data_IF_624045331549
#
_entry.id   IF_624045331549
#
_cell.length_a   1.000
_cell.length_b   1.000
_cell.length_c   1.000
_cell.angle_alpha   90.00
_cell.angle_beta   90.00
_cell.angle_gamma   90.00
#
_symmetry.space_group_name_H-M   'P 1'
#
loop_
_entity.id
_entity.type
_entity.pdbx_description
1 polymer ?
#
# COMPACT_ATOMS: atom_id res chain seq x y z
N UNK A 1 14.44 60.64 -30.99
CA UNK A 1 13.38 60.30 -29.15
C UNK A 1 12.60 59.29 -28.95
N UNK A 2 11.60 59.76 -29.90
CA UNK A 2 10.35 59.03 -29.69
C UNK A 2 10.05 57.35 -30.07
N UNK A 3 11.47 57.04 -30.88
CA UNK A 3 12.01 55.79 -31.25
C UNK A 3 12.33 55.22 -30.20
N UNK A 4 13.56 55.64 -29.25
CA UNK A 4 14.05 55.13 -28.53
C UNK A 4 13.15 54.56 -27.04
N UNK A 5 12.31 55.62 -26.61
CA UNK A 5 11.37 55.35 -25.94
C UNK A 5 10.46 54.19 -26.05
N UNK A 6 9.97 53.93 -27.74
CA UNK A 6 8.74 52.78 -28.01
C UNK A 6 10.05 51.44 -27.64
N UNK A 7 11.09 51.71 -28.08
CA UNK A 7 12.24 50.30 -27.58
C UNK A 7 11.89 50.10 -26.11
N UNK A 8 12.28 50.98 -25.28
CA UNK A 8 12.35 50.67 -23.80
C UNK A 8 11.10 50.02 -23.45
N UNK A 9 10.32 50.67 -23.73
CA UNK A 9 8.77 50.57 -23.38
C UNK A 9 8.27 48.68 -23.63
N UNK A 10 8.65 48.55 -24.63
CA UNK A 10 8.65 47.14 -25.66
C UNK A 10 9.99 45.72 -25.09
N UNK A 11 10.82 46.45 -24.55
CA UNK A 11 11.39 45.82 -24.02
C UNK A 11 11.17 45.17 -22.39
N UNK A 12 10.62 46.29 -22.09
CA UNK A 12 9.78 46.23 -20.47
C UNK A 12 8.56 45.67 -20.50
N UNK A 13 7.85 45.71 -20.81
CA UNK A 13 6.62 44.82 -21.32
C UNK A 13 6.83 43.53 -21.77
N UNK A 14 7.61 43.16 -22.46
CA UNK A 14 8.04 41.63 -22.86
C UNK A 14 8.91 40.57 -21.72
N UNK A 15 9.18 41.48 -20.76
CA UNK A 15 10.18 41.22 -19.61
C UNK A 15 9.42 40.92 -18.64
N UNK A 16 8.28 41.50 -18.53
CA UNK A 16 7.20 41.64 -17.50
C UNK A 16 6.14 40.32 -17.91
N UNK A 17 5.62 40.66 -18.97
CA UNK A 17 5.11 39.39 -19.55
C UNK A 17 5.36 37.82 -19.19
N UNK A 18 6.85 37.82 -20.15
CA UNK A 18 7.70 36.77 -19.80
C UNK A 18 7.55 35.93 -18.47
N UNK A 19 8.13 37.08 -17.40
CA UNK A 19 7.75 36.65 -16.10
C UNK A 19 6.45 36.29 -15.77
N UNK A 20 5.54 36.73 -15.92
CA UNK A 20 4.45 36.62 -15.60
C UNK A 20 4.26 34.80 -16.41
N UNK A 21 4.00 34.69 -17.56
CA UNK A 21 3.90 33.92 -18.07
C UNK A 21 5.11 32.33 -17.35
N UNK A 22 5.62 32.61 -17.26
CA UNK A 22 6.43 31.61 -16.25
C UNK A 22 6.13 31.13 -14.58
N UNK A 23 5.56 31.89 -14.31
CA UNK A 23 5.24 32.11 -13.09
C UNK A 23 3.57 31.16 -12.95
N UNK A 24 2.96 31.65 -14.01
CA UNK A 24 1.53 30.87 -15.24
C UNK A 24 1.43 29.55 -14.84
N UNK A 25 3.10 29.10 -15.64
CA UNK A 25 3.38 27.71 -15.95
C UNK A 25 3.80 27.00 -14.66
N UNK A 26 4.72 27.59 -14.08
CA UNK A 26 4.75 27.24 -12.65
C UNK A 26 3.43 26.47 -11.62
N UNK A 27 2.53 27.65 -11.57
CA UNK A 27 1.46 27.14 -10.87
C UNK A 27 0.64 26.14 -11.68
N UNK A 28 0.43 26.33 -12.91
CA UNK A 28 0.17 25.19 -13.36
C UNK A 28 0.61 24.10 -13.63
N UNK A 29 2.15 23.69 -13.51
CA UNK A 29 2.84 22.33 -12.94
C UNK A 29 2.12 21.71 -11.80
N UNK A 30 2.45 22.32 -10.69
CA UNK A 30 1.89 22.35 -9.67
C UNK A 30 0.59 22.01 -9.21
N UNK A 31 -0.44 22.80 -9.69
CA UNK A 31 -1.99 22.18 -9.50
C UNK A 31 -2.17 20.36 -10.30
N UNK A 32 -1.33 20.58 -11.56
CA UNK A 32 -1.14 19.01 -12.50
C UNK A 32 -0.30 17.90 -11.08
N UNK A 33 0.67 18.58 -10.58
CA UNK A 33 1.22 17.45 -9.15
C UNK A 33 0.46 17.31 -8.51
N UNK A 34 -0.74 18.15 -7.97
CA UNK A 34 -1.85 17.85 -6.71
C UNK A 34 -2.65 17.30 -6.98
N UNK A 35 -3.28 17.34 -8.46
CA UNK A 35 -4.32 16.64 -9.06
C UNK A 35 -4.19 14.99 -8.96
N UNK A 36 -2.94 15.14 -9.93
CA UNK A 36 -2.19 13.71 -9.64
C UNK A 36 -2.07 12.88 -8.48
N UNK A 37 -1.58 13.61 -7.47
CA UNK A 37 -1.57 13.20 -6.35
C UNK A 37 -2.94 12.68 -5.58
N UNK A 38 -3.23 13.86 -5.72
CA UNK A 38 -4.70 13.34 -5.12
C UNK A 38 -5.73 12.14 -5.71
N UNK A 39 -5.52 11.92 -7.28
CA UNK A 39 -6.30 10.87 -8.05
C UNK A 39 -5.30 9.36 -7.31
N UNK A 40 -3.81 10.05 -7.35
CA UNK A 40 -3.44 8.27 -7.16
C UNK A 40 -3.84 7.97 -5.68
N UNK A 41 -4.03 8.78 -4.20
CA UNK A 41 -4.95 7.98 -3.09
C UNK A 41 -6.32 8.17 -3.32
N UNK A 42 -7.09 8.35 -3.89
CA UNK A 42 -8.24 8.50 -4.42
C UNK A 42 -8.45 6.73 -5.06
N UNK A 43 -7.34 6.27 -5.70
CA UNK A 43 -7.35 5.38 -6.60
C UNK A 43 -6.92 3.73 -5.52
N UNK A 44 -5.74 4.23 -4.98
CA UNK A 44 -5.70 3.45 -3.81
C UNK A 44 -6.68 2.84 -2.80
N UNK A 45 -7.59 3.87 -2.00
CA UNK A 45 -8.45 4.32 -1.01
C UNK A 45 -9.49 2.98 -2.10
N UNK A 46 -9.83 3.17 -2.97
CA UNK A 46 -10.73 2.54 -3.74
C UNK A 46 -10.60 1.14 -3.70
N UNK A 47 -9.32 0.82 -4.51
CA UNK A 47 -9.16 -0.46 -4.42
C UNK A 47 -8.75 -0.95 -3.14
N UNK A 48 -8.18 -0.38 -2.10
CA UNK A 48 -8.46 -1.14 -0.58
C UNK A 48 -9.60 -1.43 -0.26
N UNK A 49 -10.41 -0.42 -0.33
CA UNK A 49 -12.07 -0.65 0.14
C UNK A 49 -12.70 -2.01 -0.18
N UNK A 50 -11.91 -2.57 -1.89
CA UNK A 50 -12.90 -3.19 -2.70
C UNK A 50 -12.49 -4.65 -2.52
N UNK A 51 -10.89 -4.90 -2.63
CA UNK A 51 -10.11 -6.01 -2.08
C UNK A 51 -9.56 -6.33 -0.88
N UNK A 52 -9.46 -5.41 -0.20
CA UNK A 52 -8.46 -5.74 1.25
C UNK A 52 -9.37 -6.53 2.04
N UNK A 53 -10.84 -6.13 1.95
CA UNK A 53 -11.74 -7.56 3.17
C UNK A 53 -11.54 -8.52 2.53
N UNK A 54 -11.50 -9.18 1.39
CA UNK A 54 -11.54 -10.36 0.55
C UNK A 54 -10.06 -11.09 1.09
N UNK A 55 -9.13 -9.91 1.00
CA UNK A 55 -7.81 -10.87 0.59
C UNK A 55 -7.30 -11.25 2.47
N UNK A 56 -7.77 -10.10 3.19
CA UNK A 56 -8.11 -10.34 4.62
C UNK A 56 -8.57 -12.34 4.60
N UNK A 57 -9.89 -11.96 4.67
CA UNK A 57 -10.66 -13.43 4.00
C UNK A 57 -10.02 -14.46 3.93
N UNK A 58 -9.20 -14.15 2.60
CA UNK A 58 -8.35 -15.17 2.19
C UNK A 58 -7.08 -15.44 3.19
N UNK A 59 -6.48 -14.46 3.86
CA UNK A 59 -5.37 -14.82 4.94
C UNK A 59 -5.96 -15.35 6.09
N UNK A 60 -7.08 -15.25 6.51
CA UNK A 60 -7.99 -15.46 7.46
C UNK A 60 -7.81 -17.37 7.07
N UNK A 61 -8.01 -17.80 5.68
CA UNK A 61 -8.60 -19.10 5.72
C UNK A 61 -7.33 -19.90 5.23
N UNK A 62 -6.26 -19.46 4.98
CA UNK A 62 -5.03 -19.59 5.15
C UNK A 62 -4.55 -19.92 6.31
N UNK A 63 -4.68 -19.11 7.31
CA UNK A 63 -3.92 -19.38 8.69
C UNK A 63 -4.63 -20.71 9.29
N UNK A 64 -6.12 -20.83 8.92
CA UNK A 64 -7.47 -21.82 9.93
C UNK A 64 -6.43 -22.98 9.25
N UNK A 65 -6.20 -22.87 7.70
CA UNK A 65 -5.62 -24.50 7.53
C UNK A 65 -4.12 -24.52 8.04
N UNK A 66 -3.23 -23.05 8.07
CA UNK A 66 -2.11 -23.37 8.98
C UNK A 66 -2.33 -24.20 10.37
N UNK A 67 -3.50 -24.04 11.23
CA UNK A 67 -3.32 -24.65 12.41
C UNK A 67 -4.14 -25.88 12.22
N UNK A 68 -4.94 -25.81 11.36
CA UNK A 68 -5.60 -27.48 11.13
C UNK A 68 -4.08 -28.62 10.60
N UNK A 69 -3.11 -28.16 9.66
CA UNK A 69 -2.08 -29.06 9.86
C UNK A 69 -1.22 -29.39 10.63
N UNK A 70 -1.26 -28.04 11.22
CA UNK A 70 0.07 -28.00 13.19
C UNK A 70 -0.73 -28.93 13.83
N UNK A 71 -1.57 -29.84 14.09
CA UNK A 71 -2.55 -31.07 14.81
C UNK A 71 -1.60 -31.81 14.22
N UNK A 72 -0.81 -32.06 13.14
CA UNK A 72 -0.35 -33.34 12.78
C UNK A 72 1.08 -32.79 11.57
N UNK A 73 1.84 -32.38 12.08
CA UNK A 73 2.97 -31.46 11.61
C UNK A 73 3.68 -32.43 10.68
N UNK A 74 4.34 -33.18 11.04
CA UNK A 74 5.20 -34.52 10.12
C UNK A 74 4.21 -34.72 9.09
N UNK A 75 2.68 -34.96 9.02
CA UNK A 75 2.47 -35.81 8.14
C UNK A 75 1.67 -34.55 6.69
N UNK A 76 2.06 -33.36 7.06
CA UNK A 76 1.12 -32.25 6.79
C UNK A 76 2.17 -31.44 6.33
N UNK A 77 3.55 -31.82 6.01
CA UNK A 77 4.78 -30.73 5.46
C UNK A 77 4.45 -29.92 4.03
N UNK A 78 4.15 -31.31 3.13
CA UNK A 78 4.05 -30.77 1.86
C UNK A 78 2.85 -29.61 2.21
N UNK A 79 1.43 -29.61 2.31
CA UNK A 79 0.37 -29.13 2.33
C UNK A 79 0.43 -27.44 3.06
N UNK A 80 1.83 -28.19 4.51
CA UNK A 80 2.16 -26.25 5.11
C UNK A 80 2.58 -25.27 4.16
N UNK A 81 3.51 -26.18 3.64
CA UNK A 81 4.47 -25.58 2.67
C UNK A 81 3.92 -24.57 1.03
N UNK A 82 2.53 -25.32 0.76
CA UNK A 82 1.58 -24.88 -0.19
C UNK A 82 1.01 -23.56 0.14
N UNK A 83 0.48 -24.05 1.37
CA UNK A 83 -0.15 -22.65 2.31
C UNK A 83 0.45 -21.71 2.77
N UNK A 84 1.64 -22.12 2.95
CA UNK A 84 2.47 -20.85 3.27
C UNK A 84 2.98 -20.16 1.65
N UNK A 85 2.99 -20.50 0.38
CA UNK A 85 2.88 -20.51 -0.50
C UNK A 85 1.87 -19.46 -0.94
N UNK A 86 1.03 -19.77 -1.06
CA UNK A 86 -0.46 -19.08 -1.11
C UNK A 86 -0.66 -17.46 -0.32
N UNK A 87 -0.11 -17.84 1.15
CA UNK A 87 -0.31 -16.55 1.98
C UNK A 87 0.72 -15.97 1.36
N UNK A 88 1.78 -16.20 0.83
CA UNK A 88 2.83 -15.05 0.47
C UNK A 88 2.59 -14.78 -0.49
N UNK A 89 1.36 -14.73 -1.17
CA UNK A 89 1.27 -14.36 -2.84
C UNK A 89 0.23 -13.52 -1.90
N UNK A 90 -0.98 -13.53 -1.02
CA UNK A 90 -2.06 -12.90 -0.65
C UNK A 90 -0.79 -11.51 0.23
N UNK A 91 0.00 -11.86 1.03
CA UNK A 91 0.81 -10.59 1.92
C UNK A 91 1.34 -10.02 0.73
N UNK A 92 1.97 -10.13 -0.16
CA UNK A 92 2.52 -9.56 -1.75
C UNK A 92 1.10 -8.32 -2.15
N UNK A 93 0.02 -9.09 -2.12
CA UNK A 93 -0.78 -8.26 -2.95
C UNK A 93 -1.29 -7.17 -1.95
N UNK A 94 -1.45 -7.57 -0.37
CA UNK A 94 -1.72 -6.29 0.96
C UNK A 94 -0.72 -5.58 1.10
N UNK A 95 0.68 -5.77 0.95
CA UNK A 95 1.80 -4.87 1.25
C UNK A 95 1.43 -3.77 -0.18
N UNK A 96 1.54 -3.72 -1.35
CA UNK A 96 1.15 -2.99 -2.22
C UNK A 96 0.20 -1.84 -2.15
N UNK A 97 -1.15 -2.21 -1.61
CA UNK A 97 -2.53 -1.75 -1.26
C UNK A 97 -2.97 -1.21 -0.21
N UNK A 98 -1.55 -1.70 1.41
CA UNK A 98 -1.47 -0.64 2.23
C UNK A 98 -0.79 0.35 2.29
N UNK A 99 -0.53 0.94 3.74
CA UNK A 99 0.47 1.80 3.75
C UNK A 99 0.20 1.88 5.00
N UNK A 100 1.41 3.07 5.77
CA UNK A 100 1.51 3.19 7.24
C UNK A 100 2.33 1.75 7.94
N UNK A 101 2.43 2.05 9.41
CA UNK A 101 1.82 1.01 10.53
C UNK A 101 1.47 -0.71 9.76
N UNK A 102 0.52 -0.09 9.22
CA UNK A 102 -0.03 -1.92 8.62
C UNK A 102 0.49 -2.64 8.06
N UNK A 103 1.08 -1.90 6.78
CA UNK A 103 2.48 -2.35 5.51
C UNK A 103 3.46 -2.88 6.20
N UNK A 104 3.78 -2.03 7.53
CA UNK A 104 5.33 -2.55 7.86
C UNK A 104 5.06 -4.26 8.82
N UNK A 105 3.44 -4.01 9.67
CA UNK A 105 3.34 -5.51 10.32
C UNK A 105 3.15 -6.67 8.81
N UNK A 106 2.72 -6.16 7.63
CA UNK A 106 2.58 -7.24 6.63
C UNK A 106 3.92 -7.82 5.85
N UNK A 107 4.67 -7.00 6.00
CA UNK A 107 6.48 -6.91 5.58
C UNK A 107 6.84 -7.65 6.17
N UNK A 108 6.83 -7.54 7.60
CA UNK A 108 7.39 -8.31 8.76
C UNK A 108 6.77 -10.09 8.84
N UNK A 109 5.29 -10.13 8.33
CA UNK A 109 4.79 -11.38 8.24
C UNK A 109 5.25 -11.94 6.80
N UNK A 110 5.63 -11.23 5.90
CA UNK A 110 6.32 -12.20 4.50
C UNK A 110 7.53 -12.31 4.32
N UNK A 111 8.37 -11.53 5.48
CA UNK A 111 9.52 -11.91 5.37
C UNK A 111 9.68 -13.22 6.46
N UNK A 112 9.05 -13.47 7.61
CA UNK A 112 8.93 -14.49 8.09
C UNK A 112 8.46 -15.60 7.22
N UNK A 113 7.49 -15.96 6.43
CA UNK A 113 6.99 -16.75 5.54
C UNK A 113 8.23 -16.96 4.50
N UNK A 114 9.04 -15.62 4.23
CA UNK A 114 9.94 -16.22 3.58
C UNK A 114 11.26 -16.91 4.07
N UNK A 115 11.60 -16.86 5.37
CA UNK A 115 12.63 -17.44 6.35
C UNK A 115 12.17 -18.94 6.48
N UNK A 116 11.01 -19.19 6.63
CA UNK A 116 10.31 -20.49 7.25
C UNK A 116 10.61 -21.60 6.05
N UNK A 117 12.18 -22.68 7.23
CA UNK A 117 12.17 -23.63 6.43
C UNK A 117 11.41 -25.26 7.40
N UNK A 118 11.17 -26.01 6.24
CA UNK A 118 10.67 -27.17 6.98
C UNK A 118 11.35 -27.88 8.40
N UNK A 119 12.82 -27.65 8.26
CA UNK A 119 13.54 -27.93 9.40
C UNK A 119 13.19 -26.71 10.93
N UNK A 120 13.12 -25.89 10.35
CA UNK A 120 12.70 -25.14 11.91
C UNK A 120 11.76 -25.42 12.78
N UNK A 121 10.74 -26.17 12.40
CA UNK A 121 9.49 -27.13 13.27
C UNK A 121 8.10 -26.61 13.54
N UNK A 122 7.74 -26.49 14.47
CA UNK A 122 6.27 -26.65 14.60
C UNK A 122 6.49 -25.27 15.37
N UNK A 123 7.28 -24.94 16.44
CA UNK A 123 7.03 -23.37 17.30
C UNK A 123 7.15 -22.43 16.22
N UNK A 124 8.32 -22.60 15.27
CA UNK A 124 8.48 -21.49 13.92
C UNK A 124 7.10 -21.39 13.44
N UNK A 125 6.57 -22.21 12.73
CA UNK A 125 4.76 -22.20 12.22
C UNK A 125 3.86 -21.81 13.22
N UNK A 126 3.79 -21.83 14.48
CA UNK A 126 2.86 -21.38 15.22
C UNK A 126 2.84 -20.01 15.14
N UNK A 127 4.56 -19.57 15.57
CA UNK A 127 4.53 -17.81 15.55
C UNK A 127 4.36 -17.25 14.32
N UNK A 128 4.51 -18.02 13.01
CA UNK A 128 3.96 -17.44 11.92
C UNK A 128 2.19 -17.41 11.92
N UNK A 129 1.72 -18.12 12.18
CA UNK A 129 0.41 -18.19 12.52
C UNK A 129 -0.08 -17.26 13.30
N UNK A 130 0.58 -17.07 14.62
CA UNK A 130 -0.27 -16.01 15.27
C UNK A 130 0.06 -14.63 15.05
N UNK A 131 1.13 -14.42 14.02
CA UNK A 131 1.62 -13.02 12.89
C UNK A 131 0.52 -12.89 12.61
N UNK A 132 -0.30 -14.40 11.08
CA UNK A 132 -1.36 -14.11 10.45
C UNK A 132 -2.53 -13.32 11.14
N UNK A 133 -3.28 -14.15 12.28
CA UNK A 133 -4.27 -13.69 12.90
C UNK A 133 -4.17 -12.03 13.79
N UNK A 134 -2.63 -12.13 13.73
CA UNK A 134 -2.52 -10.23 14.16
C UNK A 134 -2.59 -9.78 13.42
N UNK A 135 -1.79 -9.76 12.01
CA UNK A 135 -2.26 -8.99 10.89
C UNK A 135 -3.91 -8.97 10.28
N UNK A 136 -4.30 -9.86 10.44
CA UNK A 136 -5.55 -10.20 9.78
C UNK A 136 -6.57 -9.16 10.80
N UNK A 137 -6.33 -9.20 12.20
CA UNK A 137 -7.21 -8.32 13.02
C UNK A 137 -6.45 -6.86 12.71
N UNK A 138 -5.55 -6.09 12.37
CA UNK A 138 -5.07 -5.15 11.65
C UNK A 138 -5.41 -4.48 10.84
N UNK A 139 -5.78 -5.60 9.81
CA UNK A 139 -6.35 -5.14 8.49
C UNK A 139 -7.92 -4.75 9.02
N UNK A 140 -8.47 -5.25 9.56
CA UNK A 140 -10.20 -5.27 9.70
C UNK A 140 -10.17 -4.28 10.53
N UNK A 141 -9.66 -3.79 11.77
CA UNK A 141 -9.75 -2.58 12.25
C UNK A 141 -9.05 -1.24 11.48
N UNK A 142 -8.06 -1.38 11.03
CA UNK A 142 -7.86 0.13 9.78
C UNK A 142 -8.79 -0.03 8.94
N UNK A 143 -9.43 -1.44 8.57
CA UNK A 143 -10.69 -1.10 7.22
C UNK A 143 -12.24 -0.58 7.98
N UNK A 144 -12.24 -0.59 9.16
CA UNK A 144 -12.95 -0.11 10.06
C UNK A 144 -12.92 1.30 10.37
N UNK A 145 -11.98 1.62 10.64
CA UNK A 145 -11.25 3.48 10.93
C UNK A 145 -11.74 3.75 9.57
N UNK A 146 -10.96 3.46 8.57
CA UNK A 146 -11.51 4.23 7.13
C UNK A 146 -12.73 4.46 6.60
N UNK A 147 -13.59 3.68 7.66
CA UNK A 147 -14.92 3.52 7.03
C UNK A 147 -15.55 4.40 7.74
N UNK A 148 -15.69 4.69 8.73
CA UNK A 148 -15.99 5.82 9.65
C UNK A 148 -15.55 6.94 9.46
N UNK A 149 -14.18 6.92 8.60
CA UNK A 149 -13.85 8.12 8.79
C UNK A 149 -14.77 8.92 7.27
N UNK A 150 -15.12 8.37 6.60
CA UNK A 150 -16.15 8.82 5.36
C UNK A 150 -17.58 8.78 5.93
N UNK A 151 -18.11 8.53 6.60
CA UNK A 151 -19.47 9.12 7.36
C UNK A 151 -19.67 10.06 7.83
N UNK A 152 -18.15 10.57 8.88
CA UNK A 152 -18.30 11.80 9.57
C UNK A 152 -17.90 13.16 8.57
#
# INVERSE_FOLDING_TARGET
MAEFISQTVIFLTNNAFTAVVNFLSLISFLLTVSVFLTLRKIRRNYVFKGRVPKLAEDLKKHSSKIIECLNNFDVFLPEIQEELARAKVTTKYLIKNTDGSLRDAIQQLDSKINTYETDTGESELRKIYLEMVSVNTEILNTFEDKTWEIQS
#
